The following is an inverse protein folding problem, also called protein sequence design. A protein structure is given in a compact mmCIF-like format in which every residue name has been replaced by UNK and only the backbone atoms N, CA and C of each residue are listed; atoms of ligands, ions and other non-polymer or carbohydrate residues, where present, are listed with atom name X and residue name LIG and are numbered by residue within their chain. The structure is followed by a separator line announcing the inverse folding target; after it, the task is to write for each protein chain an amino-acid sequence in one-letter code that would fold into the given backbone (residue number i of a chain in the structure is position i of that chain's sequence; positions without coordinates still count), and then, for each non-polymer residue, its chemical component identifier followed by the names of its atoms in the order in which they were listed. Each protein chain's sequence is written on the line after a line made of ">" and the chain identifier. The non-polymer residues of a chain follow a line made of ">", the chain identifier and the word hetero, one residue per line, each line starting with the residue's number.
data_IF_982600878508
#
_entry.id   IF_982600878508
#
_cell.length_a   1.000
_cell.length_b   1.000
_cell.length_c   1.000
_cell.angle_alpha   90.00
_cell.angle_beta   90.00
_cell.angle_gamma   90.00
#
_symmetry.space_group_name_H-M   'P 1'
#
loop_
_entity.id
_entity.type
_entity.pdbx_description
1 polymer ?
#
# COMPACT_ATOMS: atom_id res chain seq x y z
N UNK A 1 6.15 1.80 -20.65
CA UNK A 1 5.61 2.28 -20.01
C UNK A 1 5.38 3.11 -18.37
N UNK A 2 6.66 2.70 -18.23
CA UNK A 2 6.99 4.17 -17.37
C UNK A 2 7.59 5.28 -17.55
N UNK A 3 7.93 5.51 -18.38
CA UNK A 3 7.76 6.51 -19.23
C UNK A 3 6.84 7.46 -19.54
N UNK A 4 5.41 6.73 -19.45
CA UNK A 4 4.52 6.85 -19.44
C UNK A 4 3.53 7.52 -17.87
N UNK A 5 3.79 6.96 -17.00
CA UNK A 5 3.49 7.15 -15.75
C UNK A 5 4.22 8.53 -15.13
N UNK A 6 5.85 8.67 -15.36
CA UNK A 6 6.36 9.47 -15.32
C UNK A 6 6.32 10.66 -16.04
N UNK A 7 5.61 10.14 -17.53
CA UNK A 7 4.94 11.34 -18.10
C UNK A 7 4.10 12.00 -17.87
N UNK A 8 2.99 11.54 -16.80
CA UNK A 8 1.91 11.85 -16.50
C UNK A 8 2.24 12.91 -15.57
N UNK A 9 3.15 12.32 -14.84
CA UNK A 9 3.49 13.16 -13.35
C UNK A 9 4.91 13.96 -13.46
N UNK A 10 5.54 14.40 -13.86
CA UNK A 10 6.26 14.66 -14.49
C UNK A 10 7.33 15.55 -12.87
N UNK A 11 6.04 16.09 -12.04
CA UNK A 11 6.69 16.77 -11.07
C UNK A 11 6.60 16.17 -9.73
N UNK A 12 6.42 14.89 -10.07
CA UNK A 12 6.33 13.48 -8.82
C UNK A 12 7.72 12.59 -9.06
N UNK A 13 7.95 12.52 -7.88
CA UNK A 13 9.41 11.98 -7.62
C UNK A 13 9.07 10.54 -5.91
N UNK A 14 9.93 9.74 -6.05
CA UNK A 14 9.76 8.91 -5.13
C UNK A 14 11.29 8.81 -4.71
N UNK A 15 12.36 9.20 -3.96
CA UNK A 15 13.43 9.16 -4.17
C UNK A 15 13.93 7.68 -3.18
N UNK A 16 13.27 7.63 -2.32
CA UNK A 16 13.87 6.52 -1.22
C UNK A 16 13.21 5.08 -1.97
N UNK A 17 12.15 4.93 -2.78
CA UNK A 17 12.20 3.67 -3.68
C UNK A 17 12.48 3.88 -4.89
N UNK A 18 13.54 4.52 -5.81
CA UNK A 18 13.88 4.86 -6.71
C UNK A 18 15.30 4.89 -6.11
N UNK A 19 15.76 4.83 -4.84
CA UNK A 19 16.85 4.50 -4.15
C UNK A 19 16.93 2.77 -4.29
N UNK A 20 15.94 2.23 -3.66
CA UNK A 20 15.31 0.77 -3.44
C UNK A 20 15.70 -0.36 -4.63
N UNK A 21 14.91 0.53 -6.06
CA UNK A 21 15.18 -0.17 -7.49
C UNK A 21 16.17 0.10 -8.11
N UNK A 22 17.31 1.30 -7.55
CA UNK A 22 18.33 1.05 -8.13
C UNK A 22 19.41 0.38 -7.61
N UNK A 23 19.39 -0.32 -6.51
CA UNK A 23 20.02 -1.20 -5.75
C UNK A 23 19.74 -2.84 -5.66
N UNK A 24 18.16 -2.82 -6.32
CA UNK A 24 17.96 -4.04 -6.10
C UNK A 24 16.84 -4.87 -7.57
N UNK A 25 16.40 -4.92 -7.45
CA UNK A 25 15.28 -5.37 -8.70
C UNK A 25 13.90 -4.82 -8.85
N UNK A 26 13.19 -4.48 -10.05
CA UNK A 26 12.35 -3.82 -9.82
C UNK A 26 11.53 -4.59 -11.06
N UNK A 27 10.64 -5.42 -10.27
CA UNK A 27 9.67 -6.25 -11.58
C UNK A 27 8.72 -5.12 -12.42
N UNK A 28 8.89 -5.44 -13.96
CA UNK A 28 7.86 -4.41 -14.81
C UNK A 28 6.66 -5.37 -14.71
N UNK A 29 5.94 -6.95 -14.43
CA UNK A 29 4.94 -7.10 -14.64
C UNK A 29 4.84 -7.62 -13.33
N UNK A 30 3.87 -7.02 -12.16
CA UNK A 30 3.19 -7.78 -10.78
C UNK A 30 1.68 -7.36 -10.62
N UNK A 31 1.35 -8.49 -10.79
CA UNK A 31 -0.32 -8.30 -11.04
C UNK A 31 -0.75 -8.80 -9.47
N UNK A 32 -1.89 -8.44 -8.77
CA UNK A 32 -2.70 -8.79 -7.81
C UNK A 32 -3.79 -10.11 -8.37
N UNK A 33 -4.12 -11.06 -8.02
CA UNK A 33 -5.17 -11.95 -8.29
C UNK A 33 -6.68 -11.24 -7.97
N UNK A 34 -6.75 -10.20 -7.03
CA UNK A 34 -8.03 -9.83 -6.98
C UNK A 34 -7.39 -7.71 -6.02
N UNK A 35 -8.48 -7.13 -7.00
CA UNK A 35 -7.88 -5.74 -6.73
C UNK A 35 -8.83 -5.28 -6.00
N UNK A 36 -8.64 -6.26 -4.52
CA UNK A 36 -9.41 -5.64 -3.54
C UNK A 36 -8.97 -5.82 -1.79
N UNK A 37 -8.67 -4.77 -0.75
CA UNK A 37 -8.05 -4.66 0.00
C UNK A 37 -7.61 -5.70 0.99
N UNK A 38 -8.29 -6.50 1.31
CA UNK A 38 -9.03 -7.93 2.35
C UNK A 38 -8.29 -9.12 1.43
N UNK A 39 -8.92 -9.22 0.55
CA UNK A 39 -8.68 -10.28 -0.76
C UNK A 39 -7.02 -10.48 -1.22
N UNK A 40 -6.72 -9.03 -1.51
CA UNK A 40 -5.52 -8.81 -1.69
C UNK A 40 -4.17 -9.80 -0.64
N UNK A 41 -4.43 -8.75 0.49
CA UNK A 41 -3.54 -9.24 2.00
C UNK A 41 -3.68 -10.61 1.96
N UNK A 42 -4.87 -11.79 1.90
CA UNK A 42 -4.60 -12.10 1.88
C UNK A 42 -4.06 -13.09 1.13
N UNK A 43 -4.04 -13.46 0.24
CA UNK A 43 -2.92 -13.93 -1.22
C UNK A 43 -1.82 -13.56 -1.14
N UNK A 44 -1.38 -12.77 -0.28
CA UNK A 44 0.57 -12.12 0.00
C UNK A 44 0.46 -12.77 1.69
N UNK A 45 -0.26 -13.15 2.18
CA UNK A 45 -0.59 -13.71 3.62
C UNK A 45 0.11 -15.36 3.26
N UNK A 46 -1.05 -15.77 2.38
CA UNK A 46 -1.17 -17.23 2.44
C UNK A 46 -0.56 -17.79 1.17
N UNK A 47 0.25 -17.30 0.14
CA UNK A 47 0.32 -17.68 -0.99
C UNK A 47 -0.31 -18.48 -2.70
N UNK A 48 -1.95 -18.40 -1.65
CA UNK A 48 -2.96 -18.62 -2.00
C UNK A 48 -4.24 -17.68 -2.69
N UNK A 49 -4.49 -18.02 -4.00
CA UNK A 49 -5.60 -17.47 -4.46
C UNK A 49 -7.13 -17.41 -3.82
N UNK A 50 -7.69 -16.85 -3.47
CA UNK A 50 -9.10 -15.95 -2.75
C UNK A 50 -9.86 -17.08 -2.99
N UNK A 51 -10.45 -17.94 -3.80
CA UNK A 51 -11.44 -18.90 -3.17
C UNK A 51 -10.37 -19.89 -2.40
N UNK A 52 -9.00 -20.01 -2.35
CA UNK A 52 -8.46 -21.37 -1.77
C UNK A 52 -8.17 -21.04 -0.63
N UNK A 53 -8.24 -19.51 -0.13
CA UNK A 53 -7.94 -18.80 1.19
C UNK A 53 -9.04 -18.58 1.65
N UNK A 54 -10.23 -18.43 1.17
CA UNK A 54 -11.56 -18.27 1.43
C UNK A 54 -11.71 -16.02 1.56
N UNK A 55 -11.05 -15.64 1.33
CA UNK A 55 -11.08 -14.20 1.46
C UNK A 55 -11.66 -13.67 0.61
N UNK A 56 -12.84 -13.42 0.40
CA UNK A 56 -13.36 -12.76 -1.18
C UNK A 56 -13.66 -11.69 -1.14
N UNK A 57 -13.83 -10.57 0.14
CA UNK A 57 -14.57 -9.49 0.26
C UNK A 57 -13.24 -8.78 1.50
N UNK A 58 -13.87 -7.72 1.34
CA UNK A 58 -13.09 -6.27 2.47
C UNK A 58 -13.71 -7.08 3.93
N UNK A 59 -15.18 -7.50 4.01
CA UNK A 59 -16.16 -7.65 5.22
C UNK A 59 -15.59 -9.27 5.76
N UNK A 60 -14.51 -10.46 4.96
CA UNK A 60 -14.74 -11.51 5.32
C UNK A 60 -13.38 -11.29 6.33
N UNK A 61 -13.80 -11.76 7.37
CA UNK A 61 -12.21 -12.04 8.38
C UNK A 61 -11.62 -12.79 7.66
N UNK A 62 -9.52 -12.77 8.50
CA UNK A 62 -9.04 -13.53 8.04
C UNK A 62 -8.81 -14.78 8.90
N UNK A 63 -9.35 -15.88 8.13
CA UNK A 63 -9.31 -17.30 8.78
C UNK A 63 -7.69 -17.67 9.82
N UNK A 64 -7.87 -17.69 11.02
CA UNK A 64 -6.40 -17.70 11.73
C UNK A 64 -6.21 -18.71 12.37
N UNK A 65 -6.59 -19.94 11.40
CA UNK A 65 -5.69 -21.22 11.05
C UNK A 65 -5.07 -21.69 9.93
N UNK A 66 -5.01 -20.32 9.13
CA UNK A 66 -4.22 -20.48 7.90
C UNK A 66 -2.79 -20.75 8.28
N UNK A 67 -2.43 -21.28 7.18
CA UNK A 67 -0.67 -21.54 7.28
C UNK A 67 -0.26 -19.82 6.09
N UNK A 68 0.84 -19.12 6.92
CA UNK A 68 1.30 -18.37 6.40
C UNK A 68 2.88 -18.33 6.05
N UNK A 69 2.53 -17.53 5.47
CA UNK A 69 4.82 -17.31 5.28
C UNK A 69 5.15 -16.46 6.73
N UNK A 70 4.29 -15.90 7.66
CA UNK A 70 5.07 -15.91 8.69
C UNK A 70 5.01 -16.86 9.82
N UNK A 71 3.57 -17.81 9.87
CA UNK A 71 3.93 -18.94 10.79
C UNK A 71 4.46 -19.83 10.11
N UNK A 72 5.00 -20.20 8.69
CA UNK A 72 5.98 -20.80 8.42
C UNK A 72 7.49 -19.93 9.20
N UNK A 73 7.99 -19.28 8.94
CA UNK A 73 9.34 -18.54 8.88
C UNK A 73 9.28 -18.80 10.82
N UNK A 74 8.33 -18.50 11.50
CA UNK A 74 8.17 -18.48 13.25
C UNK A 74 8.45 -19.74 13.36
N UNK A 75 8.24 -20.55 12.77
CA UNK A 75 8.22 -22.24 13.09
C UNK A 75 9.94 -22.41 12.96
N UNK A 76 10.38 -21.65 11.57
CA UNK A 76 11.95 -21.90 11.42
C UNK A 76 12.89 -21.01 12.38
N UNK A 77 11.93 -20.78 13.16
CA UNK A 77 12.90 -19.36 14.29
C UNK A 77 12.68 -18.17 14.10
N UNK A 78 12.28 -17.46 13.18
CA UNK A 78 12.63 -16.15 13.05
C UNK A 78 11.36 -15.43 13.78
N UNK A 79 11.66 -14.05 13.90
CA UNK A 79 10.95 -13.42 14.91
C UNK A 79 9.80 -12.49 14.10
N UNK A 80 8.33 -12.71 14.00
CA UNK A 80 7.88 -12.48 13.51
C UNK A 80 6.63 -11.36 13.70
N UNK A 81 6.61 -10.13 12.91
CA UNK A 81 6.15 -8.64 13.18
C UNK A 81 4.95 -8.61 12.14
N UNK A 82 3.59 -8.06 11.95
CA UNK A 82 2.96 -6.87 11.79
C UNK A 82 2.57 -5.78 12.47
N UNK A 83 2.54 -4.92 11.20
CA UNK A 83 2.51 -3.80 11.30
C UNK A 83 1.41 -2.42 10.70
N UNK A 84 0.88 -1.73 11.25
CA UNK A 84 -0.07 -1.03 10.54
C UNK A 84 -1.63 -1.64 9.79
N UNK A 85 -1.80 -1.65 8.43
CA UNK A 85 -3.03 -2.23 8.01
C UNK A 85 -2.95 -3.50 7.92
N UNK A 86 -4.08 -4.03 8.67
CA UNK A 86 -5.07 -5.58 8.73
C UNK A 86 -5.86 -5.74 7.36
N UNK A 87 -6.76 -4.80 7.98
CA UNK A 87 -8.48 -4.87 7.13
C UNK A 87 -8.27 -6.14 6.47
N UNK A 88 -8.62 -7.26 7.36
CA UNK A 88 -9.68 -8.37 6.97
C UNK A 88 -11.02 -7.85 8.41
N UNK A 89 -12.02 -7.86 7.38
CA UNK A 89 -13.36 -6.72 8.22
C UNK A 89 -12.85 -6.06 8.97
N UNK A 90 -13.76 -6.53 10.53
CA UNK A 90 -13.51 -5.71 11.84
C UNK A 90 -13.02 -6.88 12.75
N UNK A 91 -12.20 -7.61 12.01
CA UNK A 91 -11.07 -8.48 13.20
C UNK A 91 -10.37 -7.73 14.01
N UNK A 92 -10.26 -8.42 15.04
CA UNK A 92 -9.58 -7.86 16.58
C UNK A 92 -8.43 -8.85 16.93
N UNK A 93 -7.67 -8.17 17.71
CA UNK A 93 -6.89 -9.16 18.70
C UNK A 93 -5.86 -9.00 18.32
N UNK A 94 -4.76 -10.18 18.62
CA UNK A 94 -3.47 -10.47 17.74
C UNK A 94 -3.80 -11.11 16.45
N UNK A 95 -2.32 -10.58 16.03
CA UNK A 95 -2.76 -10.68 14.38
C UNK A 95 -2.12 -12.32 14.05
N UNK A 96 -2.82 -13.57 13.33
CA UNK A 96 -2.20 -14.52 13.27
C UNK A 96 -1.21 -14.95 12.36
N UNK A 97 -0.10 -16.01 13.26
CA UNK A 97 0.93 -16.27 12.85
C UNK A 97 1.78 -15.19 12.98
N UNK A 98 1.93 -14.13 13.62
CA UNK A 98 2.71 -12.82 14.17
C UNK A 98 2.96 -13.39 15.25
N UNK A 99 4.58 -13.07 15.96
CA UNK A 99 4.58 -13.09 17.66
C UNK A 99 4.20 -11.53 17.97
N UNK A 100 3.91 -10.43 17.12
CA UNK A 100 4.08 -9.50 17.23
C UNK A 100 3.14 -8.28 16.71
N UNK A 101 2.48 -8.07 17.10
CA UNK A 101 1.35 -6.78 16.24
C UNK A 101 0.79 -5.83 16.66
N UNK A 102 0.87 -4.61 15.70
CA UNK A 102 0.56 -3.56 16.15
C UNK A 102 0.42 -2.86 15.15
N UNK A 103 -1.32 -2.80 15.14
CA UNK A 103 -2.38 -2.95 13.93
C UNK A 103 -3.24 -2.16 14.05
N UNK A 104 -4.33 -1.47 13.36
CA UNK A 104 -5.56 -0.82 13.45
C UNK A 104 -6.73 -1.53 12.67
N UNK A 105 -7.80 -1.86 13.42
CA UNK A 105 -9.26 -2.23 12.79
C UNK A 105 -9.48 -1.44 11.55
N UNK A 106 -9.86 -2.30 10.74
CA UNK A 106 -10.70 -1.86 9.19
C UNK A 106 -9.77 -0.76 8.74
N UNK A 107 -9.73 0.60 7.96
CA UNK A 107 -9.45 1.58 7.44
C UNK A 107 -8.56 1.75 7.65
N UNK A 108 -8.32 2.13 9.45
CA UNK A 108 -8.02 3.23 10.51
C UNK A 108 -8.46 4.76 9.99
N UNK A 109 -7.77 5.47 10.70
CA UNK A 109 -7.79 6.96 10.23
C UNK A 109 -6.29 7.87 10.30
N UNK A 110 -5.97 8.93 8.96
CA UNK A 110 -4.54 9.41 9.36
C UNK A 110 -4.24 9.66 9.88
N UNK A 111 -4.75 10.52 11.34
CA UNK A 111 -4.37 11.21 12.16
C UNK A 111 -5.07 10.47 13.79
N UNK A 112 -4.08 10.55 14.46
CA UNK A 112 -4.28 9.76 15.99
C UNK A 112 -4.91 8.47 15.90
N UNK A 113 -4.65 7.48 14.96
CA UNK A 113 -5.40 6.20 14.62
C UNK A 113 -5.29 5.46 15.89
N UNK A 114 -6.31 4.45 16.44
CA UNK A 114 -5.71 3.84 17.42
C UNK A 114 -5.34 2.63 17.04
N UNK A 115 -3.78 1.72 17.57
CA UNK A 115 -3.68 0.65 17.56
C UNK A 115 -4.11 -0.11 18.50
N UNK A 116 -4.39 -1.66 18.12
CA UNK A 116 -4.10 -2.55 18.54
C UNK A 116 -2.64 -3.17 18.93
N UNK A 117 -2.06 -2.86 19.80
CA UNK A 117 -1.30 -4.00 20.19
C UNK A 117 -0.95 -5.07 20.81
N UNK A 118 -0.68 -6.35 20.11
CA UNK A 118 -0.58 -7.95 20.44
C UNK A 118 -2.15 -7.79 21.23
N UNK A 119 -3.34 -7.10 20.47
CA UNK A 119 -4.37 -7.04 20.70
C UNK A 119 -5.26 -5.88 21.68
N UNK A 120 -4.21 -5.58 22.60
CA UNK A 120 -4.61 -4.32 23.21
C UNK A 120 -4.90 -2.66 22.57
N UNK A 121 -6.13 -2.43 22.71
CA UNK A 121 -5.93 -1.18 21.95
C UNK A 121 -5.51 -0.12 22.79
N UNK A 122 -4.81 0.89 22.26
CA UNK A 122 -3.29 2.04 22.64
C UNK A 122 -3.67 3.12 21.89
N UNK A 123 -3.65 3.99 22.23
CA UNK A 123 -3.57 5.55 21.24
C UNK A 123 -2.88 6.02 21.36
N UNK A 124 -2.60 6.08 19.89
CA UNK A 124 -1.28 6.96 19.64
C UNK A 124 -1.81 8.24 18.60
N UNK A 125 -0.57 8.94 18.66
CA UNK A 125 -0.83 10.55 18.17
C UNK A 125 0.73 10.51 17.15
N UNK A 126 -0.13 11.19 16.26
CA UNK A 126 0.74 11.22 14.56
C UNK A 126 0.09 10.90 13.51
N UNK A 127 0.76 11.00 12.22
CA UNK A 127 0.05 10.13 11.41
C UNK A 127 0.36 9.18 11.29
N UNK A 128 -0.51 7.98 11.00
CA UNK A 128 -0.95 7.17 11.00
C UNK A 128 0.31 6.08 10.50
N UNK A 129 1.05 6.46 9.49
CA UNK A 129 1.74 5.75 9.04
C UNK A 129 3.60 5.72 9.39
N UNK A 130 3.59 7.05 9.83
CA UNK A 130 4.71 7.80 10.57
C UNK A 130 4.58 6.89 12.39
N UNK A 131 3.51 6.97 12.72
CA UNK A 131 3.50 5.84 14.18
C UNK A 131 3.75 4.20 13.48
N UNK A 132 3.11 4.02 12.09
CA UNK A 132 3.30 2.69 11.65
C UNK A 132 4.92 2.42 11.25
N UNK A 133 5.40 3.12 10.90
CA UNK A 133 7.53 3.31 10.98
C UNK A 133 8.03 3.27 12.12
N UNK A 134 7.63 4.08 13.30
CA UNK A 134 7.72 4.22 14.33
C UNK A 134 7.84 2.84 14.87
N UNK A 135 6.90 1.94 15.30
CA UNK A 135 6.26 0.53 15.72
C UNK A 135 7.54 -0.28 14.66
N UNK A 136 7.51 0.09 13.56
CA UNK A 136 8.79 -0.72 12.45
C UNK A 136 10.25 -0.65 13.23
N UNK A 137 10.74 0.91 13.28
CA UNK A 137 12.18 0.60 13.68
C UNK A 137 12.22 0.60 14.96
N UNK A 138 11.35 0.46 16.02
CA UNK A 138 11.49 -0.24 17.22
C UNK A 138 11.49 -1.72 17.58
N UNK A 139 10.70 -2.37 16.42
CA UNK A 139 10.65 -4.16 16.47
C UNK A 139 12.46 -4.20 15.95
N UNK A 140 12.85 -3.29 14.85
CA UNK A 140 14.26 -3.86 14.15
C UNK A 140 15.57 -3.50 15.37
N UNK A 141 15.22 -2.55 16.48
CA UNK A 141 16.14 -2.55 17.43
C UNK A 141 15.98 -3.22 17.97
N UNK A 142 15.08 -3.93 18.81
CA UNK A 142 15.12 -4.94 19.82
C UNK A 142 15.11 -6.41 18.86
N UNK A 143 15.38 -6.75 17.71
CA UNK A 143 15.24 -7.98 17.07
C UNK A 143 16.57 -8.23 16.50
N UNK A 144 17.20 -7.11 16.61
CA UNK A 144 18.92 -6.71 15.30
C UNK A 144 19.36 -7.92 15.42
N UNK A 145 19.72 -8.49 16.70
CA UNK A 145 20.50 -9.98 16.78
C UNK A 145 20.06 -10.94 16.58
N UNK A 146 18.35 -11.37 15.91
CA UNK A 146 18.19 -12.16 15.64
C UNK A 146 17.22 -12.54 14.34
N UNK A 147 17.12 -13.53 13.48
CA UNK A 147 16.28 -13.75 12.29
C UNK A 147 15.28 -13.13 12.17
N UNK A 148 14.28 -12.34 11.59
CA UNK A 148 13.45 -11.80 11.61
C UNK A 148 12.16 -11.61 10.70
N UNK A 149 11.28 -11.15 10.31
CA UNK A 149 9.78 -11.09 9.44
C UNK A 149 9.30 -10.37 9.89
N UNK A 150 9.29 -9.04 9.16
CA UNK A 150 8.55 -7.71 9.31
C UNK A 150 7.57 -7.19 8.33
N UNK A 151 6.27 -7.34 8.57
CA UNK A 151 5.20 -7.11 7.09
C UNK A 151 4.82 -5.78 7.94
N UNK A 152 4.88 -4.74 6.92
CA UNK A 152 3.71 -3.44 6.95
C UNK A 152 3.05 -3.01 5.98
N UNK A 153 1.95 -3.18 6.60
CA UNK A 153 0.94 -2.17 5.77
C UNK A 153 0.40 -0.63 5.62
N UNK A 154 1.42 0.21 4.93
CA UNK A 154 0.83 1.05 5.39
C UNK A 154 -0.69 1.46 4.54
N UNK A 155 -0.99 2.41 5.27
CA UNK A 155 -2.53 3.28 4.91
C UNK A 155 -2.32 4.06 3.42
N UNK A 156 -1.30 5.01 3.51
CA UNK A 156 -1.46 5.58 2.66
C UNK A 156 -1.45 4.87 1.06
N UNK A 157 -1.96 5.06 0.25
CA UNK A 157 -2.66 5.85 0.00
C UNK A 157 -4.44 6.25 -0.15
N UNK A 158 -4.88 5.42 0.93
CA UNK A 158 -6.28 4.92 0.40
C UNK A 158 -7.22 6.02 1.22
N UNK A 159 -7.89 6.71 0.55
CA UNK A 159 -9.18 7.99 0.80
C UNK A 159 -9.18 7.84 2.98
N UNK A 160 -9.42 9.28 3.36
CA UNK A 160 -9.52 10.46 2.11
C UNK A 160 -8.49 11.47 1.52
N UNK A 161 -7.03 10.47 1.74
CA UNK A 161 -5.98 11.33 1.64
C UNK A 161 -5.52 12.46 2.26
N UNK A 162 -5.73 12.00 3.81
CA UNK A 162 -5.08 13.08 4.72
C UNK A 162 -3.94 13.40 4.46
N UNK A 163 -2.58 14.01 4.09
CA UNK A 163 -1.06 13.84 4.15
C UNK A 163 -0.91 14.47 5.68
N UNK A 164 0.33 14.14 6.09
CA UNK A 164 1.08 14.98 6.90
C UNK A 164 1.26 16.41 6.99
N UNK A 165 1.41 17.16 8.05
CA UNK A 165 1.65 18.49 8.19
C UNK A 165 2.81 19.09 7.13
N UNK A 166 4.22 17.79 7.28
CA UNK A 166 5.60 18.03 6.72
C UNK A 166 4.87 18.18 5.16
N UNK A 167 3.96 17.81 4.64
CA UNK A 167 3.63 17.19 2.86
C UNK A 167 2.70 17.99 2.59
N UNK A 168 1.80 18.89 3.43
CA UNK A 168 0.55 19.66 2.88
C UNK A 168 0.76 20.36 1.66
N UNK A 169 1.81 20.68 2.26
CA UNK A 169 2.02 21.85 0.48
C UNK A 169 2.80 21.89 -0.49
N UNK A 170 3.20 20.28 -0.83
CA UNK A 170 3.88 19.76 -1.80
C UNK A 170 3.19 19.91 -2.93
N UNK A 171 3.69 19.66 -3.85
CA UNK A 171 3.26 20.08 -5.52
C UNK A 171 1.73 20.76 -5.61
N UNK A 172 1.90 21.97 -5.14
CA UNK A 172 0.70 23.11 -4.90
C UNK A 172 0.43 23.74 -6.22
N UNK A 173 -0.53 23.46 -6.91
CA UNK A 173 -1.14 23.55 -8.53
C UNK A 173 -0.45 22.66 -9.10
N UNK A 174 -0.08 21.67 -8.34
CA UNK A 174 0.35 20.53 -10.16
C UNK A 174 -1.06 19.76 -10.80
N UNK A 175 -0.41 19.87 -12.17
CA UNK A 175 -1.53 18.71 -12.72
C UNK A 175 -1.14 17.18 -13.12
N UNK A 176 -1.87 16.43 -14.10
CA UNK A 176 -1.22 15.46 -14.82
C UNK A 176 -1.52 15.77 -16.31
N UNK A 177 -0.48 15.34 -17.17
CA UNK A 177 -1.13 15.17 -17.88
C UNK A 177 -2.46 14.27 -18.58
N UNK A 178 -2.90 14.89 -19.46
CA UNK A 178 -4.12 13.53 -20.05
C UNK A 178 -3.57 12.04 -20.36
N UNK A 179 -4.61 11.19 -20.68
CA UNK A 179 -4.24 9.95 -21.31
C UNK A 179 -5.61 9.46 -22.12
N UNK A 180 -5.09 8.91 -23.04
CA UNK A 180 -6.09 8.90 -24.15
C UNK A 180 -7.42 7.93 -23.91
N UNK A 181 -7.39 7.34 -22.32
CA UNK A 181 -8.69 6.60 -21.96
C UNK A 181 -9.45 7.58 -20.81
N UNK A 182 -8.95 8.81 -20.25
CA UNK A 182 -9.42 9.48 -19.52
C UNK A 182 -10.61 9.51 -19.77
N UNK A 183 -11.99 9.37 -18.85
CA UNK A 183 -13.08 9.49 -19.08
C UNK A 183 -13.76 8.37 -20.17
N UNK A 184 -13.24 7.50 -20.65
CA UNK A 184 -13.47 6.89 -21.69
C UNK A 184 -14.23 5.19 -20.78
N UNK A 185 -15.31 5.45 -21.06
CA UNK A 185 -16.42 4.26 -19.95
C UNK A 185 -16.00 3.24 -20.46
N UNK A 186 -16.06 1.75 -19.47
CA UNK A 186 -15.70 0.77 -19.71
C UNK A 186 -16.59 -0.06 -20.33
N UNK A 187 -16.37 -1.21 -21.05
CA UNK A 187 -17.36 -1.38 -22.54
C UNK A 187 -18.15 -2.55 -21.26
N UNK A 188 -18.14 -3.15 -20.12
CA UNK A 188 -19.10 -3.62 -19.44
C UNK A 188 -20.04 -3.10 -18.43
N UNK A 189 -19.66 -1.51 -18.72
CA UNK A 189 -20.94 -0.26 -18.11
C UNK A 189 -21.78 -0.23 -19.11
N UNK A 190 -22.79 -0.65 -19.46
CA UNK A 190 -23.99 0.05 -20.50
C UNK A 190 -24.40 1.32 -20.06
N UNK A 191 -25.07 1.99 -21.21
CA UNK A 191 -25.39 2.99 -21.36
C UNK A 191 -26.08 3.53 -19.57
N UNK A 192 -26.84 2.73 -19.44
CA UNK A 192 -28.05 3.41 -18.18
C UNK A 192 -27.03 3.42 -17.13
N UNK A 193 -26.07 2.64 -16.70
CA UNK A 193 -25.46 2.80 -15.54
C UNK A 193 -24.20 3.87 -15.14
N UNK A 194 -24.39 4.89 -16.35
CA UNK A 194 -22.81 5.57 -16.07
C UNK A 194 -23.49 7.37 -16.07
N UNK A 195 -23.07 7.84 -15.23
CA UNK A 195 -23.22 9.40 -15.03
C UNK A 195 -22.93 10.14 -16.11
N UNK A 196 -23.76 10.69 -16.59
CA UNK A 196 -22.87 11.74 -18.17
C UNK A 196 -21.44 11.59 -17.83
N UNK A 197 -20.13 10.89 -18.74
CA UNK A 197 -18.89 11.66 -18.40
C UNK A 197 -19.05 12.30 -19.42
N UNK A 198 -19.00 13.74 -19.25
CA UNK A 198 -18.64 14.66 -19.69
C UNK A 198 -16.88 14.33 -20.93
N UNK A 199 -17.51 14.42 -22.51
CA UNK A 199 -16.54 14.02 -23.50
C UNK A 199 -16.02 14.73 -23.06
N UNK A 200 -14.50 14.47 -22.45
CA UNK A 200 -13.29 15.22 -22.51
C UNK A 200 -12.57 14.72 -23.65
N UNK A 201 -12.29 15.39 -25.10
CA UNK A 201 -11.46 15.05 -25.74
C UNK A 201 -10.48 15.90 -25.55
N UNK A 202 -9.90 15.73 -24.48
CA UNK A 202 -8.50 16.20 -24.05
C UNK A 202 -7.66 15.44 -25.15
N UNK A 203 -6.77 16.57 -25.82
CA UNK A 203 -5.38 16.11 -26.47
C UNK A 203 -4.30 15.80 -25.62
N UNK A 204 -3.70 14.47 -25.95
CA UNK A 204 -2.69 13.73 -24.84
C UNK A 204 -1.38 14.91 -24.44
N UNK A 205 -1.78 16.03 -24.60
CA UNK A 205 -1.10 17.14 -24.18
C UNK A 205 -1.60 18.28 -22.96
N UNK A 206 -3.18 17.92 -22.78
CA UNK A 206 -3.94 18.77 -21.82
C UNK A 206 -3.56 18.36 -20.61
N UNK A 207 -3.38 19.33 -20.04
CA UNK A 207 -3.57 18.80 -18.27
C UNK A 207 -5.03 18.87 -17.94
N UNK A 208 -4.62 17.86 -16.59
CA UNK A 208 -5.94 17.64 -15.96
C UNK A 208 -5.81 18.24 -14.41
N UNK A 209 -7.13 18.35 -13.75
CA UNK A 209 -6.57 18.27 -12.39
C UNK A 209 -7.07 16.72 -11.67
N UNK A 210 -6.40 16.65 -10.78
CA UNK A 210 -6.14 15.48 -9.90
C UNK A 210 -6.27 15.69 -8.35
N UNK A 211 -6.44 14.34 -7.73
CA UNK A 211 -5.96 14.62 -6.22
C UNK A 211 -4.84 14.72 -5.67
N UNK A 212 -4.07 16.10 -5.66
CA UNK A 212 -2.71 15.98 -4.88
C UNK A 212 -2.45 15.59 -3.86
N UNK A 213 -3.80 15.32 -3.08
CA UNK A 213 -3.40 15.05 -1.63
C UNK A 213 -3.28 13.41 -1.44
N UNK A 214 -3.47 13.07 -2.99
CA UNK A 214 -2.96 11.70 -3.07
C UNK A 214 -1.60 11.01 -3.41
N UNK A 215 -0.90 12.16 -4.00
CA UNK A 215 0.64 12.46 -4.29
C UNK A 215 1.29 13.15 -2.99
N UNK A 216 0.81 13.66 -2.02
CA UNK A 216 1.16 14.43 -0.78
C UNK A 216 1.10 13.09 0.08
N UNK A 217 0.16 12.03 0.33
CA UNK A 217 0.18 11.04 1.18
C UNK A 217 1.25 9.95 0.91
N UNK A 218 1.80 10.03 -0.92
CA UNK A 218 2.49 8.96 -1.28
C UNK A 218 3.81 9.33 -0.72
N UNK A 219 4.08 10.37 -1.05
CA UNK A 219 5.62 11.00 -0.74
C UNK A 219 6.32 11.47 0.30
N UNK A 220 5.00 11.43 1.49
CA UNK A 220 4.72 11.20 2.99
C UNK A 220 5.24 9.34 3.22
N UNK A 221 4.97 8.83 2.43
CA UNK A 221 5.06 7.32 2.42
C UNK A 221 6.22 6.93 1.92
N UNK A 222 6.83 7.52 1.23
CA UNK A 222 8.40 7.89 0.65
C UNK A 222 9.14 8.06 1.61
N UNK A 223 9.04 9.11 2.00
CA UNK A 223 9.82 9.48 3.56
C UNK A 223 10.28 8.50 4.42
N UNK A 224 8.75 7.84 4.73
CA UNK A 224 8.90 6.56 5.59
C UNK A 224 9.62 5.33 5.04
N UNK A 225 9.74 5.41 3.79
CA UNK A 225 10.54 4.00 3.78
C UNK A 225 12.24 4.23 3.71
N UNK A 226 12.27 5.79 3.28
CA UNK A 226 13.82 6.11 3.27
C UNK A 226 14.55 6.16 5.10
N UNK A 227 13.33 6.51 6.46
CA UNK A 227 13.55 6.04 7.45
C UNK A 227 13.52 4.69 7.98
N UNK A 228 12.96 3.47 6.87
CA UNK A 228 13.23 2.19 7.55
C UNK A 228 14.73 1.89 6.53
N UNK A 229 14.96 2.00 5.11
CA UNK A 229 16.34 1.75 4.97
C UNK A 229 17.48 2.30 5.57
N UNK A 230 17.62 4.19 5.89
CA UNK A 230 18.19 3.93 6.84
C UNK A 230 18.51 3.61 8.54
N UNK A 231 17.69 3.28 8.65
CA UNK A 231 17.44 2.26 10.14
C UNK A 231 18.08 0.71 9.66
N UNK A 232 17.76 0.22 8.97
CA UNK A 232 18.72 -1.53 8.38
C UNK A 232 19.91 -0.68 8.07
N UNK A 233 20.69 0.84 7.21
CA UNK A 233 21.80 0.69 7.78
C UNK A 233 22.51 0.98 8.96
N UNK A 234 21.94 2.09 9.69
CA UNK A 234 22.27 2.36 10.90
C UNK A 234 22.33 0.82 11.86
N UNK A 235 21.51 -0.02 12.17
CA UNK A 235 21.75 -1.03 12.73
C UNK A 235 22.76 -2.04 12.51
N UNK A 236 23.25 -2.16 11.54
CA UNK A 236 24.19 -2.53 10.71
C UNK A 236 23.33 -4.13 9.90
N UNK A 237 21.93 -4.21 9.65
CA UNK A 237 21.02 -4.96 8.61
C UNK A 237 21.39 -5.05 7.24
N UNK A 238 21.41 -4.07 6.41
CA UNK A 238 20.74 -4.06 5.20
C UNK A 238 21.48 -4.91 4.33
N UNK A 239 22.70 -5.71 4.71
CA UNK A 239 23.28 -6.54 3.75
C UNK A 239 23.16 -7.96 4.08
N UNK A 240 21.89 -8.11 5.09
CA UNK A 240 21.77 -9.23 5.36
C UNK A 240 19.90 -9.92 5.57
N UNK A 241 19.30 -8.80 4.68
CA UNK A 241 17.48 -8.29 4.78
C UNK A 241 17.40 -8.16 3.43
N UNK A 242 16.44 -9.12 3.31
CA UNK A 242 15.59 -8.71 1.58
C UNK A 242 14.30 -7.77 1.91
N UNK A 243 14.25 -6.74 1.71
CA UNK A 243 13.50 -5.89 1.76
C UNK A 243 12.47 -5.71 0.47
N UNK A 244 10.98 -6.06 0.78
CA UNK A 244 9.88 -6.12 -0.70
C UNK A 244 8.97 -4.79 -0.55
N UNK A 245 9.30 -4.32 -1.15
CA UNK A 245 8.09 -3.23 -1.25
C UNK A 245 7.13 -3.47 -2.97
N UNK A 246 6.00 -3.87 -2.40
CA UNK A 246 4.38 -3.67 -2.96
C UNK A 246 3.38 -3.09 -2.77
N UNK A 247 2.33 -2.70 -3.33
CA UNK A 247 0.86 -2.39 -3.18
C UNK A 247 -0.11 -3.52 -2.83
N UNK A 248 -1.16 -3.43 -2.17
CA UNK A 248 -2.21 -4.14 -2.17
C UNK A 248 -3.33 -4.29 -3.63
N UNK A 249 -3.75 -3.47 -3.80
CA UNK A 249 -3.86 -2.96 -5.42
C UNK A 249 -3.83 -1.99 -5.97
N UNK A 250 -3.88 -2.05 -7.16
CA UNK A 250 -3.58 -0.48 -8.45
C UNK A 250 -4.76 0.64 -7.75
N UNK A 251 -4.58 1.26 -8.67
CA UNK A 251 -5.83 2.62 -8.36
C UNK A 251 -6.12 3.67 -9.75
N UNK A 252 -7.39 3.84 -9.93
CA UNK A 252 -7.36 4.64 -11.54
C UNK A 252 -7.63 6.18 -10.39
N UNK A 253 -6.88 6.86 -11.30
CA UNK A 253 -6.83 8.47 -11.46
C UNK A 253 -7.77 9.17 -12.68
N UNK A 254 -9.02 8.54 -12.90
CA UNK A 254 -9.34 8.90 -13.73
C UNK A 254 -9.63 8.62 -15.14
N UNK A 255 -8.58 7.11 -15.44
CA UNK A 255 -8.30 6.17 -16.81
C UNK A 255 -9.82 5.78 -17.05
N UNK A 256 -10.57 5.21 -17.79
CA UNK A 256 -11.62 4.58 -18.27
C UNK A 256 -12.78 5.41 -17.59
N UNK A 257 -12.64 6.75 -16.91
CA UNK A 257 -13.94 7.24 -16.44
C UNK A 257 -14.58 6.90 -15.11
N UNK A 258 -13.19 5.94 -14.48
CA UNK A 258 -13.34 4.87 -13.32
C UNK A 258 -12.36 5.68 -12.35
N UNK A 259 -12.85 5.99 -10.91
CA UNK A 259 -11.99 6.07 -9.78
C UNK A 259 -11.97 4.51 -8.89
N UNK A 260 -11.24 4.55 -7.64
CA UNK A 260 -10.79 3.31 -7.01
C UNK A 260 -10.31 2.30 -7.60
N UNK A 261 -11.27 1.49 -7.61
CA UNK A 261 -9.81 0.16 -8.26
C UNK A 261 -11.22 -0.88 -8.60
N UNK A 262 -10.82 -2.59 -8.03
CA UNK A 262 -11.91 -3.48 -8.45
C UNK A 262 -12.43 -3.96 -9.97
N UNK A 263 -11.72 -3.95 -10.78
CA UNK A 263 -12.13 -4.42 -12.29
C UNK A 263 -10.74 -4.56 -12.65
N UNK A 264 -10.90 -5.43 -13.73
CA UNK A 264 -9.44 -6.01 -14.28
C UNK A 264 -8.99 -5.64 -15.18
N UNK A 265 -9.01 -3.90 -15.13
CA UNK A 265 -7.89 -3.56 -15.57
C UNK A 265 -6.10 -3.38 -15.45
N UNK A 266 -5.33 -2.57 -16.24
CA UNK A 266 -3.97 -3.05 -15.86
C UNK A 266 -4.15 -1.73 -14.11
N UNK A 267 -4.40 -0.50 -14.55
CA UNK A 267 -4.55 0.27 -13.55
C UNK A 267 -5.42 -0.72 -12.07
N UNK A 268 -5.93 -1.21 -12.46
CA UNK A 268 -6.75 -1.75 -10.81
C UNK A 268 -5.60 -2.89 -10.42
N UNK A 269 -5.01 -3.94 -11.47
CA UNK A 269 -4.21 -4.99 -11.20
C UNK A 269 -3.04 -5.12 -10.74
N UNK A 270 -2.36 -4.28 -11.69
CA UNK A 270 -1.02 -3.79 -11.91
C UNK A 270 -0.19 -3.14 -10.63
N UNK A 271 0.72 -3.34 -10.14
CA UNK A 271 1.04 -2.75 -9.02
C UNK A 271 2.70 -2.88 -9.32
N UNK A 272 3.30 -1.81 -7.97
CA UNK A 272 4.68 -1.83 -8.20
C UNK A 272 5.21 -3.12 -7.32
N UNK A 273 6.12 -3.35 -7.91
CA UNK A 273 6.96 -4.59 -7.09
C UNK A 273 8.56 -4.36 -7.10
N UNK A 274 8.95 -4.30 -5.55
CA UNK A 274 10.50 -3.88 -5.75
C UNK A 274 11.68 -4.88 -5.10
N UNK A 275 12.61 -5.37 -4.59
CA UNK A 275 13.42 -6.32 -4.03
C UNK A 275 14.71 -5.79 -4.11
#
# INVERSE_FOLDING_TARGET
>A
REQGQRARFPWFQTPNLDRMAGEGMRFRNAFVTLSLCAPSRAAFLTGRYNHANGVIDNHTPFPTNSVTHASLLRAAGYRTAYIGKWHHGAQRGQRPGFDYSASFVGQGRYDNCPFEINGVTTETKGWVDDVSTDFAIEFLKQNKDRAFSLVIGYKATHGPNTPPGRAKDRFAGAKARSVPNLGVRPIYRGAADAPAAKKQTASAEAEVDINVNYFRCLSAMDDNMGRLLKALDDLGLADNTVVVFTSDNGYYNGEHGLGDKRSAYDQSLRIPMLV
#
